data_IF_374879679861
#
_entry.id   IF_374879679861
#
_cell.length_a   1.000
_cell.length_b   1.000
_cell.length_c   1.000
_cell.angle_alpha   90.00
_cell.angle_beta   90.00
_cell.angle_gamma   90.00
#
_symmetry.space_group_name_H-M   'P 1'
#
loop_
_entity.id
_entity.type
_entity.pdbx_description
1 polymer ?
#
# COMPACT_ATOMS: atom_id res chain seq x y z
N UNK A 1 3.67 13.12 12.65
CA UNK A 1 4.61 11.49 12.24
C UNK A 1 3.48 11.05 12.13
N UNK A 2 2.78 11.07 10.78
CA UNK A 2 2.29 9.99 10.47
C UNK A 2 2.48 8.95 9.77
N UNK A 3 2.60 7.79 10.40
CA UNK A 3 3.43 6.05 9.99
C UNK A 3 2.27 5.90 9.18
N UNK A 4 2.06 6.11 8.12
CA UNK A 4 0.99 4.90 7.57
C UNK A 4 1.71 3.54 7.46
N UNK A 5 1.31 3.04 8.08
CA UNK A 5 2.12 1.57 8.19
C UNK A 5 1.07 0.86 7.19
N UNK A 6 1.78 0.62 5.90
CA UNK A 6 1.22 -0.39 4.71
C UNK A 6 2.06 -1.27 5.57
N UNK A 7 1.00 -2.23 5.65
CA UNK A 7 1.61 -3.89 6.42
C UNK A 7 1.94 -4.92 4.71
N UNK A 8 3.29 -5.45 4.86
CA UNK A 8 3.35 -6.44 3.89
C UNK A 8 2.40 -7.65 3.57
N UNK A 9 1.76 -8.19 2.84
CA UNK A 9 0.75 -9.16 2.70
C UNK A 9 1.52 -10.18 1.66
N UNK A 10 1.49 -11.51 2.37
CA UNK A 10 1.68 -12.78 1.33
C UNK A 10 0.44 -13.34 0.80
N UNK A 11 0.31 -13.40 -0.65
CA UNK A 11 -0.82 -13.72 -0.88
C UNK A 11 -0.25 -15.36 -1.57
N UNK A 12 -1.03 -16.10 -0.74
CA UNK A 12 -1.28 -17.48 -1.14
C UNK A 12 -2.44 -17.33 -1.96
N UNK A 13 -2.46 -18.72 -2.77
CA UNK A 13 -3.75 -19.43 -3.16
C UNK A 13 -4.28 -20.20 -2.45
N UNK A 14 -5.31 -19.98 -2.19
CA UNK A 14 -6.34 -21.28 -1.11
C UNK A 14 -6.89 -21.97 -2.05
N UNK A 15 -6.27 -23.60 -2.27
CA UNK A 15 -6.75 -24.48 -2.84
C UNK A 15 -6.81 -25.69 -1.51
N UNK A 16 -8.08 -25.74 -1.63
CA UNK A 16 -8.16 -27.28 -1.12
C UNK A 16 -7.19 -27.87 0.50
N UNK A 17 -7.86 -27.51 1.21
CA UNK A 17 -7.65 -28.19 3.05
C UNK A 17 -6.88 -29.44 2.89
N UNK A 18 -5.64 -28.60 3.28
CA UNK A 18 -5.19 -29.87 4.57
C UNK A 18 -4.33 -28.83 5.68
N UNK A 19 -4.29 -28.49 6.50
CA UNK A 19 -3.54 -28.04 7.88
C UNK A 19 -2.71 -29.12 7.72
N UNK A 20 -1.55 -29.43 7.97
CA UNK A 20 -0.55 -30.19 8.06
C UNK A 20 0.29 -28.89 9.31
N UNK A 21 0.32 -29.55 10.41
CA UNK A 21 0.51 -28.26 11.53
C UNK A 21 2.22 -28.39 11.45
N UNK A 22 2.77 -27.23 11.13
CA UNK A 22 3.94 -26.56 11.14
C UNK A 22 4.68 -26.89 12.58
N UNK A 23 5.10 -28.55 12.73
CA UNK A 23 6.18 -28.58 13.80
C UNK A 23 7.52 -28.96 13.32
N UNK A 24 7.72 -28.33 12.47
CA UNK A 24 9.27 -28.05 12.14
C UNK A 24 10.06 -27.02 11.72
N UNK A 25 9.59 -25.91 12.78
CA UNK A 25 10.63 -24.66 12.97
C UNK A 25 11.20 -24.47 13.91
N UNK A 26 11.02 -25.71 14.97
CA UNK A 26 12.21 -25.62 16.18
C UNK A 26 13.47 -25.84 15.66
N UNK A 27 14.38 -26.02 14.53
CA UNK A 27 15.35 -26.69 13.75
C UNK A 27 16.27 -25.21 13.82
N UNK A 28 16.05 -24.07 13.62
CA UNK A 28 16.46 -23.08 12.53
C UNK A 28 17.27 -22.44 14.00
N UNK A 29 17.45 -22.52 15.36
CA UNK A 29 17.63 -21.23 16.50
C UNK A 29 18.83 -21.73 16.56
N UNK A 30 20.23 -22.17 16.08
CA UNK A 30 21.30 -22.27 16.47
C UNK A 30 22.18 -21.72 15.27
N UNK A 31 21.67 -21.28 13.93
CA UNK A 31 22.90 -20.51 12.92
C UNK A 31 22.92 -19.21 13.65
N UNK A 32 23.97 -18.65 14.45
CA UNK A 32 24.45 -17.41 14.51
C UNK A 32 25.57 -17.02 13.03
N UNK A 33 24.15 -16.63 12.37
CA UNK A 33 24.49 -15.82 10.97
C UNK A 33 24.88 -15.13 11.54
N UNK A 34 25.43 -14.47 12.23
CA UNK A 34 26.58 -12.75 11.93
C UNK A 34 26.14 -12.25 10.48
N UNK A 35 25.38 -11.95 9.55
CA UNK A 35 25.01 -11.59 9.03
C UNK A 35 25.25 -10.05 9.50
N UNK A 36 26.51 -9.91 9.68
CA UNK A 36 27.06 -8.13 9.53
C UNK A 36 26.67 -7.61 8.11
N UNK A 37 25.36 -7.05 7.76
CA UNK A 37 24.80 -6.86 6.79
C UNK A 37 25.78 -5.62 6.77
N UNK A 38 26.87 -5.48 6.85
CA UNK A 38 27.54 -4.30 5.98
C UNK A 38 27.10 -3.81 4.56
N UNK A 39 26.57 -2.77 4.79
CA UNK A 39 25.80 -2.37 3.32
C UNK A 39 26.64 -2.76 2.02
N UNK A 40 27.11 -3.34 1.38
CA UNK A 40 27.44 -3.83 -0.15
C UNK A 40 27.59 -2.21 -0.78
N UNK A 41 28.56 -1.83 -0.68
CA UNK A 41 28.79 -0.45 -1.90
C UNK A 41 28.27 -0.04 -2.89
N UNK A 42 27.25 -1.62 -3.54
CA UNK A 42 26.53 -1.52 -4.06
C UNK A 42 24.91 -0.99 -3.99
N UNK A 43 24.45 -1.42 -2.85
CA UNK A 43 23.23 -1.29 -2.28
C UNK A 43 23.22 0.47 -1.71
N UNK A 44 24.16 1.02 -1.26
CA UNK A 44 24.53 2.61 -1.24
C UNK A 44 24.35 3.09 -1.98
N UNK A 45 25.32 2.89 -3.10
CA UNK A 45 25.19 3.91 -4.44
C UNK A 45 23.30 3.65 -5.16
N UNK A 46 22.88 2.48 -5.05
CA UNK A 46 21.66 2.42 -5.96
C UNK A 46 20.50 3.02 -4.45
N UNK A 47 21.02 3.14 -3.45
CA UNK A 47 19.94 3.88 -2.63
C UNK A 47 20.57 5.60 -2.90
N UNK A 48 21.03 5.85 -3.14
CA UNK A 48 22.01 7.28 -3.85
C UNK A 48 20.90 7.54 -4.56
N UNK A 49 21.08 6.76 -5.91
CA UNK A 49 20.47 7.08 -7.05
C UNK A 49 19.37 6.73 -7.06
N UNK A 50 18.55 6.28 -6.77
CA UNK A 50 16.66 6.13 -6.41
C UNK A 50 16.29 7.36 -5.27
N UNK A 51 17.17 7.50 -4.11
CA UNK A 51 16.49 8.96 -3.19
C UNK A 51 16.86 9.97 -4.36
N UNK A 52 17.40 10.24 -5.17
CA UNK A 52 18.08 11.47 -5.91
C UNK A 52 16.60 11.29 -6.89
N UNK A 53 15.76 10.78 -7.06
CA UNK A 53 14.87 11.27 -8.23
C UNK A 53 13.60 11.52 -7.28
N UNK A 54 12.77 13.22 -7.57
CA UNK A 54 11.75 12.83 -6.64
C UNK A 54 10.71 12.07 -7.26
N UNK A 55 9.90 11.15 -6.96
CA UNK A 55 8.97 10.51 -7.25
C UNK A 55 7.68 10.44 -6.39
N UNK A 56 7.70 11.58 -5.63
CA UNK A 56 6.63 12.43 -4.95
C UNK A 56 5.52 11.41 -5.88
N UNK A 57 4.45 11.11 -5.28
CA UNK A 57 2.71 10.34 -5.94
C UNK A 57 2.25 11.15 -7.24
N UNK A 58 2.62 12.77 -7.03
CA UNK A 58 2.05 13.58 -8.09
C UNK A 58 2.71 14.02 -8.85
N UNK A 59 4.32 13.26 -9.38
CA UNK A 59 5.25 13.63 -9.99
C UNK A 59 5.44 12.16 -11.14
N UNK A 60 6.21 12.04 -11.92
CA UNK A 60 6.27 11.14 -12.82
C UNK A 60 6.92 10.35 -12.18
N UNK A 61 7.55 8.92 -12.11
CA UNK A 61 8.13 8.12 -11.90
C UNK A 61 9.15 7.32 -12.96
N UNK A 62 8.47 8.14 -14.60
CA UNK A 62 9.17 7.25 -15.27
C UNK A 62 11.06 7.41 -15.60
N UNK A 63 11.41 8.23 -14.98
CA UNK A 63 13.02 8.80 -15.06
C UNK A 63 13.75 7.24 -14.22
N UNK A 64 13.44 7.11 -13.09
CA UNK A 64 14.19 6.40 -12.31
C UNK A 64 13.60 4.76 -13.04
N UNK A 65 12.15 4.73 -13.00
CA UNK A 65 11.38 3.22 -13.90
C UNK A 65 12.58 2.73 -15.01
N UNK A 66 12.77 3.27 -15.90
CA UNK A 66 13.89 3.44 -16.81
C UNK A 66 14.88 3.52 -16.62
N UNK A 67 15.53 4.44 -15.65
CA UNK A 67 16.86 3.52 -15.44
C UNK A 67 16.93 2.02 -15.01
N UNK A 68 16.35 1.68 -13.69
CA UNK A 68 15.89 0.57 -12.98
C UNK A 68 15.84 -0.33 -14.15
N UNK A 69 15.06 -0.31 -15.23
CA UNK A 69 14.64 -1.17 -16.60
C UNK A 69 16.07 -1.23 -17.07
N UNK A 70 16.72 0.18 -17.47
CA UNK A 70 18.14 -0.51 -18.58
C UNK A 70 19.10 -0.60 -17.69
N UNK A 71 19.35 -0.76 -16.52
CA UNK A 71 20.22 -1.19 -15.55
C UNK A 71 20.24 -2.73 -15.16
N UNK A 72 18.77 -3.45 -15.51
CA UNK A 72 18.70 -4.57 -15.73
C UNK A 72 19.12 -5.40 -16.66
N UNK A 73 18.54 -4.69 -17.32
CA UNK A 73 19.03 -5.23 -19.11
C UNK A 73 20.53 -4.98 -18.91
N UNK A 74 20.94 -4.40 -19.31
CA UNK A 74 22.88 -4.26 -18.88
C UNK A 74 23.23 -5.58 -18.16
N UNK A 75 22.54 -6.04 -17.19
CA UNK A 75 22.94 -7.63 -16.73
C UNK A 75 22.14 -8.38 -17.27
N UNK A 76 21.54 -8.71 -18.60
CA UNK A 76 20.50 -9.78 -19.37
C UNK A 76 19.48 -9.84 -18.57
N UNK A 77 18.74 -9.18 -17.89
CA UNK A 77 17.70 -9.12 -16.97
C UNK A 77 16.60 -8.56 -17.89
N UNK A 78 15.55 -9.38 -18.76
CA UNK A 78 14.28 -8.72 -19.23
C UNK A 78 13.55 -8.17 -18.15
N UNK A 79 13.40 -7.13 -18.47
CA UNK A 79 12.34 -6.06 -18.00
C UNK A 79 11.16 -5.64 -18.58
N UNK A 80 9.97 -5.62 -18.49
CA UNK A 80 9.22 -5.08 -18.83
C UNK A 80 8.17 -3.75 -17.96
N UNK A 81 7.58 -3.01 -19.14
CA UNK A 81 7.14 -1.61 -18.32
C UNK A 81 5.53 -1.69 -18.66
N UNK A 82 4.83 -1.74 -17.96
CA UNK A 82 3.57 -1.01 -17.80
C UNK A 82 3.35 0.41 -17.36
N UNK A 83 2.43 0.82 -18.37
CA UNK A 83 2.31 2.47 -18.36
C UNK A 83 0.97 2.43 -17.55
N UNK A 84 0.72 3.88 -17.17
CA UNK A 84 -0.20 4.29 -16.38
C UNK A 84 -1.31 4.47 -17.68
N UNK A 85 -2.44 4.83 -17.60
CA UNK A 85 -3.73 4.81 -18.55
C UNK A 85 -3.13 6.58 -19.86
N UNK A 86 -3.04 7.20 -18.95
CA UNK A 86 -2.40 8.53 -19.49
C UNK A 86 -0.83 8.71 -19.80
N UNK A 87 0.17 7.62 -19.81
CA UNK A 87 1.31 7.06 -19.90
C UNK A 87 2.57 8.27 -19.00
N UNK A 88 1.79 8.80 -18.27
CA UNK A 88 2.96 9.55 -17.08
C UNK A 88 3.43 8.79 -16.07
N UNK A 89 3.15 7.64 -16.30
CA UNK A 89 4.17 7.17 -14.77
C UNK A 89 4.04 5.06 -15.63
N UNK A 90 4.95 4.44 -14.83
CA UNK A 90 5.01 3.47 -15.63
C UNK A 90 5.23 2.40 -14.50
N UNK A 91 4.99 1.10 -13.67
CA UNK A 91 5.10 0.37 -13.12
C UNK A 91 6.48 -0.92 -13.80
N UNK A 92 7.25 -1.73 -13.61
CA UNK A 92 8.23 -2.55 -14.01
C UNK A 92 7.54 -4.16 -13.46
N UNK A 93 8.11 -4.79 -14.61
CA UNK A 93 7.79 -6.63 -14.05
C UNK A 93 9.32 -6.46 -14.86
N UNK A 94 10.44 -7.48 -14.07
CA UNK A 94 11.58 -8.37 -14.34
C UNK A 94 11.73 -9.49 -13.92
N UNK A 95 12.66 -10.38 -14.36
CA UNK A 95 12.28 -12.02 -14.68
C UNK A 95 13.76 -12.03 -14.44
N UNK A 96 14.33 -12.99 -13.28
CA UNK A 96 15.63 -13.67 -13.38
C UNK A 96 15.21 -15.42 -13.60
N UNK A 97 14.95 -15.40 -14.99
CA UNK A 97 14.71 -17.17 -15.25
C UNK A 97 15.58 -18.38 -14.32
N UNK A 98 15.00 -19.66 -13.63
CA UNK A 98 15.39 -20.48 -13.50
C UNK A 98 16.57 -20.89 -14.30
N UNK A 99 17.40 -21.89 -13.49
CA UNK A 99 18.47 -22.38 -14.49
C UNK A 99 17.84 -23.04 -15.60
N UNK A 100 17.03 -23.84 -16.18
CA UNK A 100 16.09 -24.15 -16.76
C UNK A 100 15.60 -23.52 -18.03
N UNK A 101 15.89 -22.46 -17.55
CA UNK A 101 15.33 -20.83 -18.23
C UNK A 101 13.65 -21.10 -18.00
N UNK A 102 12.59 -21.48 -17.33
CA UNK A 102 11.82 -21.37 -17.05
C UNK A 102 11.14 -19.67 -16.01
N UNK A 103 10.00 -19.18 -16.58
CA UNK A 103 9.75 -17.78 -16.24
C UNK A 103 8.66 -18.13 -15.21
N UNK A 104 8.54 -19.37 -14.75
CA UNK A 104 6.95 -19.60 -14.29
C UNK A 104 7.20 -19.93 -12.80
N UNK A 105 6.27 -19.14 -12.08
CA UNK A 105 6.28 -19.36 -10.35
C UNK A 105 7.17 -18.89 -9.61
N UNK A 106 7.82 -19.08 -8.59
CA UNK A 106 9.17 -18.53 -8.21
C UNK A 106 8.91 -16.89 -7.55
N UNK A 107 8.91 -16.53 -6.81
CA UNK A 107 8.91 -15.53 -5.51
C UNK A 107 9.68 -14.05 -6.73
N UNK A 108 8.61 -13.01 -6.27
CA UNK A 108 8.38 -11.54 -6.26
C UNK A 108 9.08 -11.07 -5.09
N UNK A 109 9.87 -10.09 -5.56
CA UNK A 109 10.11 -8.76 -4.88
C UNK A 109 9.57 -7.96 -5.58
N UNK A 110 8.67 -7.26 -4.35
CA UNK A 110 7.48 -6.11 -5.05
C UNK A 110 8.18 -5.06 -4.21
N UNK A 111 8.07 -3.28 -4.53
CA UNK A 111 8.20 -2.25 -3.72
C UNK A 111 7.28 -1.31 -4.89
N UNK A 112 6.93 -0.37 -3.73
CA UNK A 112 6.61 0.84 -4.80
C UNK A 112 7.61 1.63 -4.86
N UNK A 113 7.52 2.78 -6.08
CA UNK A 113 8.91 3.64 -6.35
C UNK A 113 8.24 5.34 -5.80
N UNK A 114 7.17 5.59 -5.60
CA UNK A 114 6.82 6.30 -5.41
C UNK A 114 6.86 6.91 -3.79
N UNK A 115 7.15 8.41 -3.34
CA UNK A 115 7.34 8.61 -2.09
C UNK A 115 5.88 10.09 -1.60
N UNK A 116 6.14 9.77 -0.52
CA UNK A 116 4.76 11.09 0.40
C UNK A 116 5.46 12.23 -0.02
N UNK A 117 4.63 12.96 0.16
CA UNK A 117 5.01 14.83 -0.44
C UNK A 117 6.23 15.05 0.87
N UNK A 118 6.99 16.06 0.42
CA UNK A 118 8.18 16.56 1.89
C UNK A 118 7.38 18.30 1.95
N UNK A 119 6.46 18.52 1.45
CA UNK A 119 5.65 19.96 1.42
C UNK A 119 5.12 20.15 3.12
N UNK A 120 5.56 21.38 3.41
CA UNK A 120 5.48 21.34 5.15
C UNK A 120 5.88 20.41 6.18
N UNK A 121 7.23 19.62 5.99
CA UNK A 121 7.87 19.02 6.64
C UNK A 121 9.45 19.86 6.78
N UNK A 122 9.56 19.63 8.23
CA UNK A 122 11.03 20.71 8.11
C UNK A 122 12.32 19.65 7.97
N UNK A 123 13.04 19.74 7.24
CA UNK A 123 14.22 19.14 6.75
C UNK A 123 15.55 19.32 7.21
N UNK A 124 16.95 18.85 7.89
CA UNK A 124 17.81 18.99 8.21
C UNK A 124 18.85 19.15 6.76
N UNK A 125 18.17 18.05 5.70
CA UNK A 125 19.03 17.84 4.51
C UNK A 125 17.96 18.30 3.48
N UNK A 126 18.70 17.94 2.36
CA UNK A 126 17.73 18.21 1.25
C UNK A 126 17.04 16.38 1.18
N UNK A 127 16.10 16.71 1.22
CA UNK A 127 15.29 15.07 1.33
C UNK A 127 15.93 13.95 0.08
N UNK A 128 15.86 14.42 -1.41
CA UNK A 128 15.98 14.23 -2.78
C UNK A 128 17.70 13.90 -2.34
N UNK A 129 18.30 13.86 -1.56
CA UNK A 129 19.93 13.71 -1.70
C UNK A 129 19.85 12.76 -0.21
N UNK A 130 20.53 11.33 -1.04
CA UNK A 130 20.76 10.56 0.37
C UNK A 130 22.38 11.20 1.36
N UNK A 131 21.68 11.34 2.70
CA UNK A 131 22.57 12.01 3.67
C UNK A 131 22.96 10.97 4.55
N UNK A 132 24.12 10.64 5.17
CA UNK A 132 24.44 10.06 5.85
C UNK A 132 25.15 10.17 7.22
N UNK A 133 24.51 10.21 8.62
CA UNK A 133 24.54 10.70 9.77
C UNK A 133 24.54 9.48 11.04
N UNK A 134 25.40 9.35 11.69
CA UNK A 134 25.34 8.90 13.01
C UNK A 134 25.14 7.46 12.40
N UNK A 135 25.57 6.45 11.53
CA UNK A 135 25.45 5.49 10.63
C UNK A 135 24.01 5.14 10.34
N UNK A 136 23.50 6.03 9.73
CA UNK A 136 21.68 6.04 9.63
C UNK A 136 21.99 6.67 7.96
N UNK A 137 21.16 6.84 6.81
CA UNK A 137 20.56 6.75 6.19
C UNK A 137 19.72 7.62 5.61
N UNK A 138 19.89 8.77 5.60
CA UNK A 138 18.44 9.65 5.89
C UNK A 138 18.09 10.38 4.42
N UNK A 139 17.24 10.86 3.71
CA UNK A 139 16.19 11.01 2.73
C UNK A 139 14.84 10.62 2.75
N UNK A 140 14.03 11.29 1.72
CA UNK A 140 12.90 10.92 1.30
C UNK A 140 12.42 9.28 0.53
N UNK A 141 11.80 8.47 1.21
CA UNK A 141 11.84 7.48 0.65
C UNK A 141 12.78 5.78 0.78
N UNK A 142 13.89 6.76 1.63
CA UNK A 142 14.90 5.45 2.14
C UNK A 142 14.47 4.17 3.26
N UNK A 143 13.48 4.50 3.77
CA UNK A 143 12.57 3.73 4.53
C UNK A 143 11.39 2.84 3.66
N UNK A 144 10.95 3.41 3.39
CA UNK A 144 9.73 3.77 2.46
C UNK A 144 9.17 4.03 1.21
N UNK A 145 9.88 3.48 0.01
CA UNK A 145 10.17 1.79 0.61
C UNK A 145 12.11 1.43 -0.93
N UNK A 146 12.05 3.09 -1.24
CA UNK A 146 13.09 2.77 -1.93
C UNK A 146 14.63 2.03 -1.29
N UNK A 147 14.98 1.51 -0.32
CA UNK A 147 15.48 0.74 0.66
C UNK A 147 15.55 -0.40 0.10
N UNK A 148 14.51 -0.58 0.12
CA UNK A 148 14.16 -2.61 0.01
C UNK A 148 14.70 -2.86 -1.42
N UNK A 149 14.12 -2.02 -2.22
CA UNK A 149 14.24 -2.23 -3.74
C UNK A 149 15.47 -1.83 -4.06
N UNK A 150 16.84 -0.67 -3.84
CA UNK A 150 18.02 -0.65 -3.75
C UNK A 150 19.21 -2.27 -3.30
N UNK A 151 18.36 -2.52 -1.50
CA UNK A 151 19.08 -3.87 -1.53
C UNK A 151 18.72 -4.96 -2.91
N UNK A 152 17.66 -5.10 -3.56
CA UNK A 152 17.08 -5.96 -4.36
C UNK A 152 17.86 -5.86 -5.52
N UNK A 153 18.18 -4.68 -5.76
CA UNK A 153 18.68 -4.56 -7.42
C UNK A 153 20.01 -4.74 -7.51
N UNK A 154 20.89 -4.07 -5.39
CA UNK A 154 22.27 -4.17 -5.37
C UNK A 154 22.70 -6.24 -5.63
N UNK A 155 21.60 -6.78 -5.37
CA UNK A 155 21.43 -8.02 -4.96
C UNK A 155 21.66 -9.13 -6.53
N UNK A 156 21.34 -8.73 -7.80
CA UNK A 156 20.91 -8.77 -9.10
C UNK A 156 22.17 -9.79 -9.53
N UNK A 157 23.70 -9.26 -9.59
CA UNK A 157 24.70 -10.11 -10.13
C UNK A 157 24.59 -11.37 -9.20
N UNK A 158 24.40 -11.76 -7.69
CA UNK A 158 24.62 -12.53 -6.68
C UNK A 158 23.08 -13.86 -7.30
N UNK A 159 22.28 -13.06 -7.23
CA UNK A 159 21.59 -13.98 -7.79
C UNK A 159 21.06 -14.71 -9.08
N UNK A 160 21.73 -13.48 -9.90
CA UNK A 160 22.05 -14.31 -11.73
C UNK A 160 23.40 -15.47 -11.06
N UNK A 161 23.88 -15.30 -10.72
CA UNK A 161 25.29 -16.17 -10.26
C UNK A 161 24.84 -17.46 -9.36
N UNK A 162 23.80 -17.47 -8.69
CA UNK A 162 23.15 -18.53 -7.97
C UNK A 162 22.49 -19.66 -9.06
N UNK A 163 22.21 -20.76 -8.22
CA UNK A 163 21.62 -21.88 -8.93
C UNK A 163 20.35 -21.41 -8.31
N UNK A 164 19.16 -21.83 -9.59
CA UNK A 164 17.74 -20.68 -9.27
C UNK A 164 17.11 -22.05 -9.99
N UNK A 165 16.51 -23.07 -8.73
CA UNK A 165 15.52 -24.05 -9.16
C UNK A 165 14.41 -23.07 -9.98
N UNK A 166 13.68 -22.10 -9.18
CA UNK A 166 12.08 -21.25 -9.37
C UNK A 166 13.03 -19.92 -9.93
N UNK A 167 11.93 -19.33 -10.81
CA UNK A 167 12.69 -17.83 -11.10
C UNK A 167 12.69 -16.83 -10.02
N UNK A 168 13.26 -15.31 -9.99
CA UNK A 168 13.02 -14.45 -9.08
C UNK A 168 12.45 -13.67 -10.04
N UNK A 169 11.74 -12.81 -9.35
CA UNK A 169 11.13 -11.57 -9.82
C UNK A 169 10.88 -10.21 -9.31
N UNK A 170 11.13 -9.21 -9.92
CA UNK A 170 11.04 -7.97 -9.38
C UNK A 170 9.64 -7.14 -9.75
N UNK A 171 9.15 -6.85 -9.12
CA UNK A 171 7.53 -6.05 -9.13
C UNK A 171 7.93 -4.66 -8.73
N UNK A 172 7.95 -3.33 -9.82
CA UNK A 172 8.09 -2.07 -9.15
C UNK A 172 6.69 -0.89 -9.56
N UNK A 173 6.21 -0.55 -8.48
CA UNK A 173 4.52 0.04 -8.96
C UNK A 173 5.16 1.09 -8.51
N UNK A 174 3.82 1.99 -8.83
CA UNK A 174 3.68 3.66 -8.74
C UNK A 174 2.45 3.55 -8.05
N UNK A 175 1.98 5.01 -7.36
CA UNK A 175 1.36 5.49 -6.73
C UNK A 175 0.58 4.45 -5.46
N UNK A 176 1.74 4.01 -4.87
CA UNK A 176 1.03 3.47 -3.67
C UNK A 176 0.39 4.01 -2.49
N UNK A 177 1.39 5.05 -2.50
CA UNK A 177 1.26 6.17 -0.94
C UNK A 177 -0.13 6.90 -1.31
N UNK A 178 -1.13 7.01 -2.93
CA UNK A 178 -2.32 7.11 -2.85
C UNK A 178 -3.42 6.52 -3.42
N UNK A 179 -3.13 5.05 -2.93
CA UNK A 179 -4.16 4.13 -2.78
C UNK A 179 -3.82 2.67 -3.93
N UNK A 180 -2.37 2.46 -3.89
CA UNK A 180 -1.96 1.12 -4.92
C UNK A 180 -2.54 1.29 -5.84
N UNK A 181 -2.45 2.71 -6.89
CA UNK A 181 -3.38 2.90 -8.29
C UNK A 181 -2.31 1.74 -8.97
N UNK A 182 -1.69 1.61 -9.14
CA UNK A 182 -0.14 1.31 -10.21
C UNK A 182 -0.36 -0.51 -9.99
N UNK A 183 -0.25 -1.06 -8.79
CA UNK A 183 -0.08 -2.73 -9.03
C UNK A 183 -1.51 -3.44 -9.44
N UNK A 184 -2.54 -2.37 -9.40
CA UNK A 184 -4.05 -3.38 -10.03
C UNK A 184 -3.45 -3.99 -11.30
N UNK A 185 -3.04 -2.62 -12.64
CA UNK A 185 -2.70 -2.63 -13.92
C UNK A 185 -1.43 -3.51 -14.33
N UNK A 186 -0.54 -3.61 -12.93
CA UNK A 186 0.29 -4.66 -13.78
C UNK A 186 -0.04 -5.95 -13.65
N UNK A 187 -0.52 -6.70 -12.39
CA UNK A 187 -0.94 -7.71 -11.98
C UNK A 187 -2.47 -8.30 -13.24
N UNK A 188 -3.07 -7.41 -13.89
CA UNK A 188 -4.13 -7.76 -14.98
C UNK A 188 -3.53 -7.64 -16.06
N UNK A 189 -2.28 -7.12 -15.89
CA UNK A 189 -1.82 -7.62 -17.44
C UNK A 189 -0.91 -8.70 -17.36
N UNK A 190 0.27 -8.92 -16.36
CA UNK A 190 0.26 -10.36 -16.00
C UNK A 190 -0.81 -11.45 -15.84
N UNK A 191 -1.46 -11.47 -15.33
CA UNK A 191 -2.18 -12.35 -15.28
C UNK A 191 -3.06 -12.34 -17.13
N UNK A 192 -3.70 -11.45 -17.85
CA UNK A 192 -3.53 -11.81 -19.48
C UNK A 192 -2.39 -12.22 -19.94
N UNK A 193 -1.41 -12.35 -19.83
CA UNK A 193 -0.09 -13.03 -20.10
C UNK A 193 0.16 -14.72 -19.74
N UNK A 194 -0.51 -15.39 -18.93
CA UNK A 194 -0.80 -16.57 -18.07
C UNK A 194 -0.21 -16.16 -16.80
N UNK A 195 0.93 -15.10 -16.87
CA UNK A 195 2.12 -15.68 -15.87
C UNK A 195 1.97 -16.20 -14.16
N UNK A 196 2.43 -17.05 -13.85
CA UNK A 196 2.11 -17.54 -12.93
C UNK A 196 3.12 -17.22 -12.08
N UNK A 197 3.00 -17.09 -9.92
CA UNK A 197 3.50 -16.53 -9.03
C UNK A 197 3.44 -17.48 -7.90
N UNK A 198 4.56 -18.21 -7.50
CA UNK A 198 4.49 -18.93 -6.33
C UNK A 198 3.94 -18.17 -4.95
N UNK A 199 4.76 -16.86 -4.98
CA UNK A 199 4.71 -16.00 -3.89
C UNK A 199 5.60 -14.63 -3.94
N UNK A 200 5.03 -13.92 -2.90
CA UNK A 200 5.70 -12.32 -3.04
C UNK A 200 6.08 -11.90 -2.04
N UNK A 201 6.99 -11.14 -1.72
CA UNK A 201 7.47 -10.09 -0.49
C UNK A 201 7.46 -8.81 -1.02
N UNK A 202 6.69 -8.39 0.09
CA UNK A 202 6.55 -7.20 -0.10
C UNK A 202 7.52 -6.29 0.79
N UNK A 203 8.32 -5.49 0.37
CA UNK A 203 9.69 -4.77 1.08
C UNK A 203 8.89 -4.11 1.82
N UNK A 204 7.76 -3.43 2.60
CA UNK A 204 7.60 -2.03 3.25
C UNK A 204 8.33 -2.50 4.99
N UNK A 205 8.39 -1.15 5.42
CA UNK A 205 9.08 -0.96 6.69
C UNK A 205 8.77 -2.01 7.92
N UNK A 206 8.98 -2.91 8.12
CA UNK A 206 7.88 -3.56 9.14
C UNK A 206 8.72 -4.30 10.34
N UNK A 207 10.17 -3.52 10.55
CA UNK A 207 11.51 -3.89 11.35
C UNK A 207 11.67 -4.88 10.99
N UNK A 208 12.01 -5.92 10.00
CA UNK A 208 12.16 -7.41 9.38
C UNK A 208 11.44 -7.96 10.26
N UNK A 209 10.29 -7.77 10.54
CA UNK A 209 9.18 -8.92 10.95
C UNK A 209 8.42 -9.26 9.85
N UNK A 210 8.17 -10.54 9.62
CA UNK A 210 6.82 -10.87 8.03
C UNK A 210 5.33 -10.63 9.22
N UNK A 211 5.27 -10.01 8.12
CA UNK A 211 3.41 -9.25 8.04
C UNK A 211 2.84 -10.04 7.38
N UNK A 212 2.16 -10.68 7.53
CA UNK A 212 0.78 -11.91 6.52
C UNK A 212 -0.59 -11.49 6.54
N UNK A 213 -0.94 -10.58 6.46
CA UNK A 213 -1.88 -10.10 6.58
C UNK A 213 -2.14 -8.77 7.18
N UNK A 214 -3.08 -7.92 6.49
CA UNK A 214 -3.47 -6.48 7.41
C UNK A 214 -5.10 -6.63 6.71
N UNK A 215 -5.89 -5.30 7.71
CA UNK A 215 -7.10 -4.86 7.35
C UNK A 215 -7.25 -4.27 5.97
N UNK A 216 -8.27 -4.06 5.34
CA UNK A 216 -9.05 -3.13 4.09
C UNK A 216 -8.67 -1.82 4.63
N UNK A 217 -8.31 -1.20 3.59
CA UNK A 217 -8.87 0.12 4.16
C UNK A 217 -10.17 0.51 2.99
N UNK A 218 -10.89 1.79 3.66
CA UNK A 218 -12.21 1.95 2.66
C UNK A 218 -12.50 3.44 2.84
N UNK A 219 -12.69 4.50 2.24
CA UNK A 219 -12.43 5.74 2.53
C UNK A 219 -13.55 6.11 1.59
N UNK A 220 -15.40 6.92 2.13
CA UNK A 220 -16.17 7.39 1.41
C UNK A 220 -16.01 8.67 2.14
N UNK A 221 -16.88 9.34 1.15
CA UNK A 221 -17.20 10.73 1.00
C UNK A 221 -18.55 10.70 0.90
N UNK A 222 -19.07 11.55 1.67
CA UNK A 222 -20.83 11.75 1.60
C UNK A 222 -21.17 13.05 1.62
N UNK A 223 -21.51 13.30 0.75
CA UNK A 223 -22.36 14.78 0.40
C UNK A 223 -23.68 14.84 0.44
N UNK A 224 -24.63 15.64 1.52
CA UNK A 224 -25.96 15.68 2.06
C UNK A 224 -26.33 16.50 1.38
N UNK A 225 -27.10 16.81 0.91
CA UNK A 225 -27.99 17.88 -0.06
C UNK A 225 -29.10 18.48 0.89
N UNK A 226 -29.65 19.41 1.29
CA UNK A 226 -30.56 20.00 1.80
C UNK A 226 -31.17 20.90 0.64
N UNK A 227 -31.74 21.88 1.67
CA UNK A 227 -32.50 22.99 0.66
C UNK A 227 -32.47 24.33 2.25
N UNK A 228 -31.68 25.24 1.61
CA UNK A 228 -31.42 26.69 2.05
C UNK A 228 -32.80 27.13 2.74
N UNK A 229 -32.56 28.04 3.73
CA UNK A 229 -34.02 28.41 4.17
C UNK A 229 -33.33 29.41 5.14
N UNK A 230 -34.32 30.36 6.00
CA UNK A 230 -34.16 31.42 7.06
C UNK A 230 -34.05 30.39 8.38
N UNK A 231 -33.44 30.14 9.40
CA UNK A 231 -33.60 29.67 10.67
C UNK A 231 -34.80 29.58 11.33
N UNK A 232 -35.49 30.86 10.62
CA UNK A 232 -36.78 30.97 11.09
C UNK A 232 -37.76 30.29 10.66
N UNK A 233 -37.53 29.97 9.33
CA UNK A 233 -38.64 29.24 8.63
C UNK A 233 -38.23 27.97 8.13
N UNK A 234 -37.75 26.86 9.00
CA UNK A 234 -37.29 25.82 9.25
C UNK A 234 -38.30 24.69 8.49
N UNK A 235 -39.35 25.24 8.27
CA UNK A 235 -40.57 24.24 7.46
C UNK A 235 -40.03 24.30 6.08
N UNK A 236 -39.67 25.60 5.54
CA UNK A 236 -39.36 25.54 3.94
C UNK A 236 -37.68 25.35 3.79
N UNK A 237 -37.43 25.02 4.35
CA UNK A 237 -35.90 23.79 4.16
C UNK A 237 -35.75 22.60 4.41
N UNK A 238 -34.34 22.17 4.37
CA UNK A 238 -33.89 21.12 5.02
C UNK A 238 -32.81 21.04 4.76
N UNK A 239 -32.35 20.93 6.57
CA UNK A 239 -30.76 21.02 7.43
C UNK A 239 -29.83 20.09 6.61
N UNK A 240 -29.00 20.43 5.84
CA UNK A 240 -28.15 19.19 5.47
C UNK A 240 -27.30 18.90 6.45
N UNK A 241 -26.89 19.47 7.83
CA UNK A 241 -26.27 19.18 8.72
C UNK A 241 -26.85 17.77 9.49
N UNK A 242 -28.01 18.29 10.02
CA UNK A 242 -28.55 17.48 10.66
C UNK A 242 -28.93 16.17 9.91
N UNK A 243 -29.70 16.36 8.57
CA UNK A 243 -29.33 14.77 8.13
C UNK A 243 -28.11 13.96 8.08
N UNK A 244 -26.85 14.78 7.89
CA UNK A 244 -25.76 14.15 8.01
C UNK A 244 -25.13 13.83 9.38
N UNK A 245 -25.04 13.95 10.57
CA UNK A 245 -25.54 13.07 11.73
C UNK A 245 -25.93 12.56 11.63
N UNK A 246 -27.73 12.35 11.37
CA UNK A 246 -28.14 11.53 11.87
C UNK A 246 -27.31 9.71 10.81
N UNK A 247 -26.77 10.21 9.40
CA UNK A 247 -26.41 8.93 9.14
C UNK A 247 -24.63 8.79 10.17
N UNK A 248 -23.98 9.62 10.12
CA UNK A 248 -22.91 9.50 11.06
C UNK A 248 -23.35 8.98 12.22
N UNK A 249 -24.11 9.10 13.27
CA UNK A 249 -24.77 8.27 14.00
C UNK A 249 -25.11 6.47 13.46
N UNK A 250 -25.79 6.74 12.63
CA UNK A 250 -25.88 5.38 11.55
C UNK A 250 -24.90 4.77 11.55
N UNK A 251 -23.59 5.05 10.72
CA UNK A 251 -21.99 5.37 10.77
C UNK A 251 -21.29 4.21 12.34
N UNK A 252 -21.70 5.38 13.34
CA UNK A 252 -21.43 4.81 14.71
C UNK A 252 -22.32 3.66 15.38
N UNK A 253 -23.14 3.51 15.14
CA UNK A 253 -24.07 2.13 15.69
C UNK A 253 -23.45 0.74 14.95
N UNK A 254 -23.22 1.11 13.45
CA UNK A 254 -22.26 -0.10 12.88
C UNK A 254 -20.83 -0.31 13.51
N UNK A 255 -20.45 0.40 13.33
CA UNK A 255 -18.89 0.49 14.26
C UNK A 255 -19.11 -0.53 15.37
N UNK A 256 -20.34 0.15 16.81
CA UNK A 256 -20.34 -0.70 17.67
C UNK A 256 -20.81 -2.05 17.65
N UNK A 257 -21.72 -2.07 16.63
CA UNK A 257 -22.27 -3.44 16.41
C UNK A 257 -21.05 -4.32 16.09
N UNK A 258 -19.74 -4.19 15.37
CA UNK A 258 -18.89 -4.88 15.00
C UNK A 258 -18.12 -5.02 15.98
N UNK A 259 -18.09 -3.86 16.70
CA UNK A 259 -16.77 -4.34 18.39
C UNK A 259 -17.60 -5.35 19.13
N UNK A 260 -19.13 -5.25 19.17
CA UNK A 260 -20.10 -5.99 20.22
C UNK A 260 -19.82 -7.79 19.15
N UNK A 261 -20.26 -7.95 17.98
CA UNK A 261 -21.09 -8.76 17.33
C UNK A 261 -19.49 -9.83 16.62
N UNK A 262 -19.06 -8.88 16.26
CA UNK A 262 -17.86 -9.78 15.29
C UNK A 262 -18.25 -9.57 14.04
N UNK A 263 -17.60 -9.99 12.95
CA UNK A 263 -16.61 -11.17 12.74
C UNK A 263 -15.42 -10.74 13.72
N UNK A 264 -14.68 -11.73 14.44
CA UNK A 264 -13.39 -11.22 15.25
C UNK A 264 -12.37 -12.24 14.51
N UNK A 265 -11.06 -11.64 14.57
CA UNK A 265 -10.05 -12.26 14.25
C UNK A 265 -9.05 -11.44 15.07
N UNK A 266 -7.77 -13.16 15.92
CA UNK A 266 -7.63 -12.47 16.89
C UNK A 266 -6.10 -12.71 16.94
N UNK A 267 -5.69 -12.24 15.51
CA UNK A 267 -4.14 -11.96 15.19
C UNK A 267 -4.24 -10.61 15.17
N UNK A 268 -5.08 -10.03 15.08
CA UNK A 268 -5.36 -8.49 14.89
C UNK A 268 -5.38 -7.70 16.48
N UNK A 269 -4.73 -6.55 16.54
CA UNK A 269 -4.48 -5.89 17.73
C UNK A 269 -6.03 -5.25 18.34
N UNK A 270 -6.35 -5.08 17.08
CA UNK A 270 -8.29 -4.89 17.16
C UNK A 270 -8.92 -5.76 16.51
N UNK A 271 -9.44 -6.96 17.33
CA UNK A 271 -9.80 -7.67 16.42
C UNK A 271 -11.30 -7.97 15.62
N UNK A 272 -12.24 -6.96 15.00
CA UNK A 272 -12.83 -6.14 14.31
C UNK A 272 -12.97 -5.39 13.37
N UNK A 273 -13.57 -5.61 12.28
CA UNK A 273 -13.94 -4.07 11.77
C UNK A 273 -14.21 -2.60 12.16
N UNK A 274 -13.26 -2.09 12.43
CA UNK A 274 -13.69 -0.88 12.86
C UNK A 274 -14.20 0.40 11.57
N UNK A 275 -14.75 1.53 11.94
CA UNK A 275 -15.52 2.71 11.44
C UNK A 275 -15.09 3.67 12.21
N UNK A 276 -14.93 4.87 11.37
CA UNK A 276 -14.78 6.32 12.12
C UNK A 276 -15.19 7.23 10.76
N UNK A 277 -16.14 8.69 11.69
CA UNK A 277 -16.11 9.81 10.79
C UNK A 277 -14.93 10.36 11.25
N UNK A 278 -13.97 11.04 10.30
CA UNK A 278 -12.73 11.86 10.43
C UNK A 278 -13.18 13.26 10.41
N UNK A 279 -13.96 13.42 8.93
CA UNK A 279 -13.88 14.81 8.77
C UNK A 279 -15.40 15.16 8.10
N UNK A 280 -15.65 16.37 8.95
CA UNK A 280 -17.10 16.98 8.60
C UNK A 280 -16.85 18.34 8.05
N UNK A 281 -17.59 19.24 7.01
CA UNK A 281 -17.90 20.46 6.80
C UNK A 281 -19.56 20.42 6.54
N UNK A 282 -19.86 21.74 6.69
CA UNK A 282 -21.55 22.06 6.67
C UNK A 282 -21.82 22.87 7.12
N UNK A 283 -22.73 24.75 6.57
CA UNK A 283 -23.18 25.35 7.09
C UNK A 283 -22.10 26.53 6.40
N UNK A 284 -23.21 28.03 6.40
CA UNK A 284 -22.04 29.35 5.87
C UNK A 284 -22.47 30.54 6.89
N UNK A 285 -23.71 30.14 8.22
CA UNK A 285 -23.71 31.01 8.78
C UNK A 285 -25.11 30.59 9.81
N UNK A 286 -25.42 30.68 11.16
CA UNK A 286 -25.88 30.66 12.32
C UNK A 286 -27.30 30.88 11.98
N UNK A 287 -27.85 31.39 10.98
CA UNK A 287 -29.62 32.23 10.81
C UNK A 287 -30.00 31.40 9.39
N UNK A 288 -28.76 30.14 9.00
CA UNK A 288 -29.23 29.96 7.36
C UNK A 288 -29.25 28.55 8.02
N UNK A 289 -30.34 27.86 7.13
CA UNK A 289 -30.24 26.41 7.12
C UNK A 289 -29.43 25.96 6.23
N UNK A 290 -28.17 25.01 5.86
CA UNK A 290 -27.14 24.51 5.35
C UNK A 290 -27.86 23.68 4.34
N UNK A 291 -27.52 24.11 3.13
CA UNK A 291 -28.03 23.43 1.84
C UNK A 291 -27.37 22.03 1.55
N UNK A 292 -25.75 22.19 2.19
CA UNK A 292 -25.13 21.33 1.73
C UNK A 292 -24.14 20.86 3.21
N UNK A 293 -24.10 19.53 3.51
CA UNK A 293 -22.69 19.11 4.78
C UNK A 293 -21.74 18.03 3.33
N UNK A 294 -20.93 17.91 3.56
CA UNK A 294 -19.89 16.88 3.33
C UNK A 294 -18.97 16.29 4.41
N UNK A 295 -18.93 15.07 4.86
CA UNK A 295 -18.18 14.29 5.69
C UNK A 295 -17.69 13.31 4.82
N UNK A 296 -16.55 13.14 5.53
CA UNK A 296 -15.60 12.04 5.23
C UNK A 296 -15.39 10.64 6.36
N UNK A 297 -16.00 9.19 6.02
CA UNK A 297 -15.39 8.15 6.83
C UNK A 297 -14.85 7.30 6.29
N UNK A 298 -13.93 6.25 6.97
CA UNK A 298 -13.19 4.87 6.56
C UNK A 298 -13.72 3.63 7.21
N UNK A 299 -13.71 2.71 6.74
CA UNK A 299 -13.93 1.38 7.58
C UNK A 299 -12.52 0.82 7.47
N UNK A 300 -12.08 -0.21 8.04
CA UNK A 300 -10.72 -1.20 8.29
C UNK A 300 -11.42 -2.86 8.39
N UNK A 301 -11.91 -3.21 7.45
CA UNK A 301 -12.30 -4.84 7.18
C UNK A 301 -11.26 -5.51 7.55
N UNK A 302 -11.62 -7.11 8.63
CA UNK A 302 -10.61 -7.97 8.60
C UNK A 302 -10.39 -8.73 7.32
N UNK A 303 -9.35 -9.25 6.79
CA UNK A 303 -9.21 -10.42 5.86
C UNK A 303 -10.72 -11.25 5.48
N UNK A 304 -11.08 -11.29 4.67
CA UNK A 304 -12.00 -12.06 4.26
C UNK A 304 -14.01 -11.26 4.33
N UNK A 305 -13.57 -10.36 4.58
CA UNK A 305 -14.79 -9.44 4.80
C UNK A 305 -15.01 -8.94 3.66
N UNK A 306 -15.76 -9.12 2.97
CA UNK A 306 -16.49 -8.10 1.94
C UNK A 306 -16.70 -6.96 1.73
N UNK A 307 -15.81 -6.00 1.44
CA UNK A 307 -16.03 -3.82 1.88
C UNK A 307 -16.90 -4.09 1.39
N UNK A 308 -17.90 -4.41 -0.23
CA UNK A 308 -18.81 -3.92 -0.51
C UNK A 308 -20.48 -3.95 0.49
N UNK A 309 -20.45 -5.15 1.31
CA UNK A 309 -21.67 -5.66 2.44
C UNK A 309 -21.42 -4.62 3.71
N UNK A 310 -20.29 -3.87 4.08
CA UNK A 310 -20.08 -2.99 4.92
C UNK A 310 -20.90 -1.97 4.35
N UNK A 311 -20.44 -1.30 3.10
CA UNK A 311 -20.93 -0.39 1.93
C UNK A 311 -22.38 0.02 1.66
N UNK A 312 -23.07 -1.46 1.71
CA UNK A 312 -24.33 -1.98 1.82
C UNK A 312 -25.52 -1.15 2.62
N UNK A 313 -25.14 -1.68 4.04
CA UNK A 313 -25.26 -1.28 5.25
C UNK A 313 -25.84 0.19 5.74
N UNK A 314 -24.78 0.98 5.14
CA UNK A 314 -24.79 2.49 4.79
C UNK A 314 -25.75 2.85 3.66
N UNK A 315 -25.58 2.19 3.25
CA UNK A 315 -26.58 2.93 1.62
C UNK A 315 -27.75 2.78 1.57
N UNK A 316 -28.27 1.49 2.42
CA UNK A 316 -29.44 0.96 2.98
C UNK A 316 -29.90 1.96 3.64
N UNK A 317 -29.38 2.74 4.76
CA UNK A 317 -30.11 3.65 5.66
C UNK A 317 -30.26 4.59 4.96
N UNK A 318 -29.50 5.61 3.70
CA UNK A 318 -29.62 6.60 2.69
C UNK A 318 -31.15 6.21 2.07
N UNK A 319 -31.58 5.08 1.77
CA UNK A 319 -32.32 4.72 0.97
C UNK A 319 -33.95 4.84 1.92
N UNK A 320 -33.75 5.04 3.48
CA UNK A 320 -35.36 5.02 4.14
C UNK A 320 -34.98 6.24 4.31
#
# INVERSE_FOLDING_TARGET
>A
QAVCACKAAVATRAGDGHVHSLNSLALCRQAHCKASFMSTPNTRSWLQTLVAFDTTSRNSNLNLIEHVRDALMAQGVKAQLFKSPDGAKSNLFATLPAQDGSTQGGIVLSGHTDVVPVDGQQWDTNPFALTERDGKLYGRGTCDMKGFIAAGLALVPEFLAMPRIKPLHFALSYDEEVGCVGAPIMLAQLKLQGQHLDGCIVGEPTSMQPVVAHKGINVWRCRVHGKAAHSSLTPRGSNAIEYAARLICRIRDLADAFKANGPYDRFFDVPYTTMTTNQIRGGIAVNTLPELCEFAYEFRNLPGIAPEGIQQQVEAYVQH
#
